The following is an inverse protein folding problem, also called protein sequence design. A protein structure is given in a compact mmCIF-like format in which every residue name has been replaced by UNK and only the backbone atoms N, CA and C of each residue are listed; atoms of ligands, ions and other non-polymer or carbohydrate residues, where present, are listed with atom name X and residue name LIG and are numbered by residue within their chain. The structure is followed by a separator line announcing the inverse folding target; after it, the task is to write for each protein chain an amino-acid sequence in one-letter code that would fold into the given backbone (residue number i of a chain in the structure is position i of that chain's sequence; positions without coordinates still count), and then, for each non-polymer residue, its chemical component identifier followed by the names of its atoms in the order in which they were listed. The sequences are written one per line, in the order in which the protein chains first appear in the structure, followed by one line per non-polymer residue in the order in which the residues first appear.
data_IF_198222769708
#
_entry.id   IF_198222769708
#
_cell.length_a   1.000
_cell.length_b   1.000
_cell.length_c   1.000
_cell.angle_alpha   90.00
_cell.angle_beta   90.00
_cell.angle_gamma   90.00
#
_symmetry.space_group_name_H-M   'P 1'
#
loop_
_entity.id
_entity.type
_entity.pdbx_description
1 polymer ?
#
# COMPACT_ATOMS: atom_id res chain seq x y z
N UNK A 1 -11.56 17.58 14.18
CA UNK A 1 -12.26 17.55 13.00
C UNK A 1 -12.56 18.35 11.56
N UNK A 2 -11.97 19.72 12.26
CA UNK A 2 -11.06 20.50 10.96
C UNK A 2 -10.43 20.11 10.27
N UNK A 3 -9.80 19.38 10.91
CA UNK A 3 -8.20 18.63 10.03
C UNK A 3 -8.94 17.73 9.20
N UNK A 4 -9.38 16.56 9.94
CA UNK A 4 -9.76 15.73 9.00
C UNK A 4 -10.87 15.71 7.80
N UNK A 5 -11.90 17.23 7.92
CA UNK A 5 -12.45 17.55 6.66
C UNK A 5 -11.86 18.10 5.75
N UNK A 6 -10.49 19.00 6.19
CA UNK A 6 -9.85 19.51 5.15
C UNK A 6 -8.79 18.24 4.68
N UNK A 7 -8.31 17.60 4.94
CA UNK A 7 -7.38 16.40 4.40
C UNK A 7 -8.84 15.28 3.46
N UNK A 8 -9.88 15.06 4.00
CA UNK A 8 -11.27 14.80 3.00
C UNK A 8 -10.57 15.33 1.65
N UNK A 9 -11.20 16.08 1.64
CA UNK A 9 -11.37 17.30 0.56
C UNK A 9 -10.52 16.89 -0.43
N UNK A 10 -9.13 17.05 -0.19
CA UNK A 10 -7.75 17.41 -0.62
C UNK A 10 -7.50 15.82 -1.15
N UNK A 11 -7.74 14.49 -0.44
CA UNK A 11 -7.89 13.40 -0.65
C UNK A 11 -8.49 13.01 -1.78
N UNK A 12 -10.08 13.66 -1.61
CA UNK A 12 -11.16 13.30 -3.22
C UNK A 12 -10.34 14.41 -4.29
N UNK A 13 -9.56 15.32 -4.13
CA UNK A 13 -9.36 15.80 -4.77
C UNK A 13 -7.55 15.45 -5.80
N UNK A 14 -7.38 14.12 -5.32
CA UNK A 14 -6.61 13.05 -5.85
C UNK A 14 -5.08 13.35 -5.12
N UNK A 15 -5.10 14.34 -4.30
CA UNK A 15 -3.74 14.25 -3.30
C UNK A 15 -3.35 13.17 -3.19
N UNK A 16 -2.17 12.89 -2.79
CA UNK A 16 -1.97 11.17 -2.87
C UNK A 16 -1.48 11.92 -1.63
N UNK A 17 -0.55 12.82 -0.83
CA UNK A 17 -0.21 12.76 0.81
C UNK A 17 -1.83 12.76 1.88
N UNK A 18 -2.58 13.22 0.93
CA UNK A 18 -4.10 13.74 1.85
C UNK A 18 -4.23 12.33 1.62
N UNK A 19 -4.75 11.33 0.76
CA UNK A 19 -4.83 9.83 0.72
C UNK A 19 -4.39 8.78 1.72
N UNK A 20 -3.01 9.45 1.76
CA UNK A 20 -1.85 8.56 2.65
C UNK A 20 -2.19 9.23 4.08
N UNK A 21 -2.65 9.94 4.26
CA UNK A 21 -2.90 10.42 5.86
C UNK A 21 -3.92 10.11 6.18
N UNK A 22 -5.37 10.27 5.53
CA UNK A 22 -6.72 9.85 5.94
C UNK A 22 -6.42 8.42 5.97
N UNK A 23 -5.94 7.49 5.09
CA UNK A 23 -5.44 5.97 5.36
C UNK A 23 -5.01 5.65 6.78
N UNK A 24 -4.29 6.58 7.05
CA UNK A 24 -3.77 6.35 8.01
C UNK A 24 -4.29 6.44 9.37
N UNK A 25 -5.45 7.73 9.38
CA UNK A 25 -6.53 8.14 10.12
C UNK A 25 -7.74 7.14 10.33
N UNK A 26 -8.20 6.01 9.52
CA UNK A 26 -8.82 5.40 9.14
C UNK A 26 -8.36 4.05 10.27
N UNK A 27 -6.87 3.96 9.94
CA UNK A 27 -6.12 2.80 10.69
C UNK A 27 -6.37 2.70 12.28
N UNK A 28 -6.05 3.92 12.54
CA UNK A 28 -6.06 4.36 14.02
C UNK A 28 -7.55 4.77 14.50
N UNK A 29 -8.44 5.24 13.65
CA UNK A 29 -9.55 6.19 14.40
C UNK A 29 -9.75 7.39 14.92
N UNK A 30 -8.61 7.87 14.29
CA UNK A 30 -8.12 9.65 14.70
C UNK A 30 -9.23 10.23 14.04
N UNK A 31 -9.99 10.70 14.50
CA UNK A 31 -10.94 12.14 14.09
C UNK A 31 -12.03 11.27 13.19
N UNK A 32 -11.81 9.94 13.31
CA UNK A 32 -12.98 9.20 11.67
C UNK A 32 -12.99 7.80 12.84
N UNK A 33 -14.76 7.08 12.08
CA UNK A 33 -14.20 5.91 12.74
C UNK A 33 -13.32 4.31 12.15
N UNK A 34 -12.96 4.03 12.88
CA UNK A 34 -11.90 2.85 11.99
C UNK A 34 -11.87 2.32 11.07
N UNK A 35 -11.43 1.85 9.72
CA UNK A 35 -12.06 1.36 8.73
C UNK A 35 -11.19 1.00 8.13
N UNK A 36 -10.63 -0.27 8.31
CA UNK A 36 -9.73 -0.97 7.32
C UNK A 36 -9.79 -1.40 6.05
N UNK A 37 -11.14 -1.01 5.38
CA UNK A 37 -11.33 -1.25 4.18
C UNK A 37 -11.24 0.18 3.29
N UNK A 38 -11.75 0.95 3.99
CA UNK A 38 -11.55 2.43 3.45
C UNK A 38 -10.33 3.04 3.81
N UNK A 39 -9.44 2.62 4.54
CA UNK A 39 -7.57 2.82 4.97
C UNK A 39 -7.04 2.39 3.35
N UNK A 40 -7.74 0.77 3.28
CA UNK A 40 -6.98 0.35 1.85
C UNK A 40 -7.27 1.01 0.71
N UNK A 41 -8.10 1.46 0.61
CA UNK A 41 -8.71 2.11 -1.03
C UNK A 41 -7.81 3.30 -0.73
N UNK A 42 -7.60 4.13 0.50
CA UNK A 42 -7.12 5.23 0.33
C UNK A 42 -5.65 4.89 0.07
N UNK A 43 -4.76 4.01 0.58
CA UNK A 43 -3.81 3.48 0.18
C UNK A 43 -3.36 2.88 -0.85
N UNK A 44 -4.49 2.23 -1.93
CA UNK A 44 -4.22 2.26 -2.98
C UNK A 44 -3.79 3.22 -3.90
N UNK A 45 -5.11 4.36 -3.65
CA UNK A 45 -5.16 5.91 -4.71
C UNK A 45 -3.80 6.43 -4.21
N UNK A 46 -2.94 6.24 -3.24
CA UNK A 46 -2.01 7.11 -2.85
C UNK A 46 -0.84 6.26 -3.94
N UNK A 47 -0.79 4.84 -3.35
CA UNK A 47 0.40 3.95 -4.18
C UNK A 47 0.65 4.12 -5.88
N UNK A 48 -0.73 4.23 -6.24
CA UNK A 48 -1.22 4.38 -8.11
C UNK A 48 -0.26 5.47 -8.28
N UNK A 49 -0.15 6.79 -7.64
CA UNK A 49 0.00 7.86 -7.77
C UNK A 49 1.72 7.93 -7.48
N UNK A 50 2.57 6.88 -6.93
CA UNK A 50 3.73 6.11 -6.85
C UNK A 50 4.12 7.15 -5.54
N UNK A 51 3.66 6.91 -4.32
CA UNK A 51 4.00 7.19 -3.09
C UNK A 51 4.50 6.24 -2.48
N UNK A 52 6.00 5.70 -2.47
CA UNK A 52 6.82 4.39 -1.61
C UNK A 52 6.06 4.40 -0.85
N UNK A 53 5.77 4.97 0.81
CA UNK A 53 5.04 4.94 2.10
C UNK A 53 3.73 3.64 1.75
N UNK A 54 2.99 4.85 1.03
CA UNK A 54 1.40 4.18 0.50
C UNK A 54 2.19 2.63 0.13
N UNK A 55 2.50 2.76 -0.93
CA UNK A 55 2.77 1.21 -1.40
C UNK A 55 3.11 -0.16 -0.52
N UNK A 56 4.49 0.23 0.52
CA UNK A 56 4.66 -0.24 1.75
C UNK A 56 3.66 -0.64 2.42
N UNK A 57 2.63 0.20 2.84
CA UNK A 57 1.60 -0.07 3.55
C UNK A 57 0.20 -1.01 2.98
N UNK A 58 0.44 -0.98 1.52
CA UNK A 58 -0.74 -1.78 0.97
C UNK A 58 0.06 -2.65 0.79
N UNK A 59 1.08 -3.23 0.70
CA UNK A 59 1.24 -4.25 0.97
C UNK A 59 1.32 -5.05 2.24
N UNK A 60 1.60 -4.64 3.41
CA UNK A 60 1.10 -4.61 4.66
C UNK A 60 -0.37 -5.44 4.97
N UNK A 61 -1.07 -4.44 4.37
CA UNK A 61 -2.64 -4.65 4.30
C UNK A 61 -3.09 -6.02 3.47
N UNK A 62 -2.01 -6.37 2.08
CA UNK A 62 -2.18 -7.47 2.12
C UNK A 62 -2.03 -8.66 2.83
N UNK A 63 -1.05 -8.60 3.53
CA UNK A 63 -0.13 -9.94 3.61
C UNK A 63 -1.13 -10.14 5.30
N UNK A 64 -1.82 -8.91 5.92
CA UNK A 64 -2.12 -8.85 6.95
C UNK A 64 -4.10 -9.32 6.91
N UNK A 65 -4.32 -8.98 5.66
CA UNK A 65 -5.80 -9.42 5.48
C UNK A 65 -6.85 -8.23 5.83
N UNK A 66 -6.07 -6.82 5.68
CA UNK A 66 -7.11 -5.94 6.65
C UNK A 66 -7.22 -5.05 5.70
N UNK A 67 -8.70 -5.26 5.15
CA UNK A 67 -9.28 -4.47 4.64
C UNK A 67 -9.79 -4.64 2.61
N UNK A 68 -8.88 -5.50 3.23
CA UNK A 68 -8.64 -6.94 1.95
C UNK A 68 -8.28 -7.90 2.10
N UNK A 69 -8.52 -9.36 1.35
CA UNK A 69 -8.52 -10.44 1.54
C UNK A 69 -6.81 -10.83 1.32
N UNK A 70 -6.10 -11.64 2.58
CA UNK A 70 -5.34 -11.94 2.74
C UNK A 70 -4.58 -12.76 0.96
N UNK A 71 -3.23 -12.17 0.45
CA UNK A 71 -2.35 -12.68 -0.81
C UNK A 71 -1.03 -11.90 -0.80
N UNK A 72 -0.37 -13.29 0.16
CA UNK A 72 1.36 -13.09 -0.22
C UNK A 72 1.86 -12.45 -0.93
N UNK A 73 1.52 -12.63 -1.97
CA UNK A 73 1.86 -12.65 -3.65
C UNK A 73 1.20 -11.23 -4.24
N UNK A 74 0.23 -10.67 -3.76
CA UNK A 74 0.08 -9.17 -3.77
C UNK A 74 1.18 -8.39 -3.15
N UNK A 75 1.21 -8.68 -1.46
CA UNK A 75 1.94 -8.40 -0.37
C UNK A 75 3.10 -8.33 -0.91
N UNK A 76 3.97 -9.26 -1.40
CA UNK A 76 5.40 -9.20 -1.98
C UNK A 76 5.47 -7.87 -3.04
N UNK A 77 4.59 -8.19 -4.06
CA UNK A 77 4.58 -7.29 -5.25
C UNK A 77 4.79 -5.80 -4.95
N UNK A 78 3.82 -5.23 -3.73
CA UNK A 78 3.76 -4.35 -3.34
C UNK A 78 5.02 -3.82 -2.76
N UNK A 79 5.02 -4.62 -2.03
CA UNK A 79 6.82 -4.38 -0.45
C UNK A 79 7.91 -4.52 -2.11
N UNK A 80 7.78 -4.89 -2.94
CA UNK A 80 9.01 -5.00 -3.65
C UNK A 80 8.49 -3.42 -4.61
N UNK A 81 7.82 -2.99 -4.94
CA UNK A 81 7.40 -1.93 -5.66
C UNK A 81 7.88 -0.79 -4.99
N UNK A 82 7.71 -0.35 -3.96
CA UNK A 82 8.24 0.64 -2.78
C UNK A 82 9.43 0.29 -2.48
N UNK A 83 10.18 -0.90 -2.39
CA UNK A 83 11.37 -0.85 -2.16
C UNK A 83 12.09 -0.38 -3.52
N UNK A 84 11.59 -0.62 -4.82
CA UNK A 84 12.13 -0.27 -5.95
C UNK A 84 11.95 0.99 -6.30
N UNK A 85 11.00 2.23 -5.31
CA UNK A 85 10.76 3.39 -5.46
C UNK A 85 11.42 3.79 -4.27
N UNK A 86 12.31 3.37 -3.64
CA UNK A 86 13.71 4.05 -3.18
C UNK A 86 13.24 3.57 -1.52
N UNK A 87 12.06 3.00 -1.00
CA UNK A 87 11.48 2.92 0.48
C UNK A 87 12.83 1.61 0.75
N UNK A 88 13.67 1.92 1.66
CA UNK A 88 14.76 0.69 1.41
C UNK A 88 13.90 -0.02 3.03
N UNK A 89 13.41 0.34 3.78
CA UNK A 89 13.34 -0.17 4.92
C UNK A 89 11.82 -1.29 4.53
N UNK A 90 11.57 -1.27 3.72
CA UNK A 90 10.39 -2.66 3.04
C UNK A 90 11.86 -3.95 2.93
N UNK A 91 12.40 -3.91 3.12
CA UNK A 91 13.80 -5.24 2.68
C UNK A 91 13.41 -6.24 3.34
N UNK A 92 13.14 -5.68 4.60
CA UNK A 92 12.70 -6.17 6.00
C UNK A 92 11.37 -7.29 6.05
N UNK A 93 10.28 -6.40 5.57
CA UNK A 93 9.14 -7.19 5.72
C UNK A 93 9.23 -7.97 4.19
N UNK A 94 9.59 -7.58 3.15
CA UNK A 94 9.81 -8.48 2.62
C UNK A 94 9.95 -10.33 2.46
N UNK A 95 11.32 -9.87 3.13
CA UNK A 95 12.06 -11.23 3.69
C UNK A 95 11.02 -12.41 4.54
N UNK A 96 10.47 -11.35 5.31
CA UNK A 96 9.03 -11.91 6.31
C UNK A 96 8.11 -12.36 5.33
N UNK A 97 7.54 -11.79 4.28
CA UNK A 97 6.57 -12.09 3.58
C UNK A 97 6.90 -13.56 2.43
N UNK A 98 8.55 -13.24 2.16
CA UNK A 98 8.81 -14.27 0.85
C UNK A 98 8.93 -15.68 2.06
N UNK A 99 9.11 -15.98 3.16
CA UNK A 99 8.89 -17.09 3.91
C UNK A 99 7.67 -17.49 3.91
N UNK A 100 6.98 -17.01 3.50
CA UNK A 100 5.35 -17.57 3.12
C UNK A 100 5.12 -18.07 2.01
N UNK A 101 6.19 -18.05 1.19
CA UNK A 101 5.76 -18.28 -0.89
C UNK A 101 6.84 -18.58 -0.73
N UNK A 102 6.38 -19.59 -1.96
CA UNK A 102 7.24 -20.70 -3.07
C UNK A 102 8.37 -19.91 -3.52
N UNK A 103 9.47 -20.58 -4.10
CA UNK A 103 10.50 -19.75 -4.92
C UNK A 103 9.79 -19.26 -6.24
N UNK A 104 9.04 -19.71 -6.62
CA UNK A 104 8.29 -19.98 -7.77
C UNK A 104 7.15 -18.17 -7.69
N UNK A 105 6.52 -18.51 -6.87
CA UNK A 105 5.90 -16.81 -6.44
C UNK A 105 6.09 -16.03 -6.01
N UNK A 106 7.85 -16.11 -5.60
CA UNK A 106 8.28 -14.89 -5.41
C UNK A 106 8.89 -14.41 -6.62
N UNK A 107 9.02 -15.37 -7.60
CA UNK A 107 10.07 -15.04 -8.92
C UNK A 107 8.96 -14.21 -9.90
N UNK A 108 7.83 -14.70 -9.68
CA UNK A 108 6.94 -14.43 -10.22
C UNK A 108 6.09 -12.95 -9.31
N UNK A 109 5.97 -12.73 -8.29
CA UNK A 109 5.92 -11.52 -7.65
C UNK A 109 6.87 -10.30 -7.90
N UNK A 110 7.94 -10.78 -8.21
CA UNK A 110 9.49 -9.66 -8.45
C UNK A 110 9.02 -9.46 -10.17
N UNK A 111 8.18 -9.90 -11.01
CA UNK A 111 8.02 -9.62 -12.40
C UNK A 111 7.60 -9.26 -11.95
N UNK A 112 6.12 -9.02 -11.53
CA UNK A 112 4.87 -8.22 -11.11
C UNK A 112 5.31 -6.69 -10.90
N UNK A 113 5.89 -6.51 -9.96
CA UNK A 113 6.52 -5.97 -9.18
C UNK A 113 7.19 -4.66 -10.26
N UNK A 114 8.08 -5.26 -10.78
CA UNK A 114 8.99 -4.48 -12.00
C UNK A 114 8.13 -3.99 -13.27
N UNK A 115 6.99 -4.93 -13.58
CA UNK A 115 6.10 -4.25 -14.65
C UNK A 115 5.48 -3.47 -14.18
N UNK A 116 4.72 -3.49 -12.48
CA UNK A 116 4.08 -2.59 -12.13
C UNK A 116 5.31 -1.18 -12.03
N UNK A 117 6.38 -1.40 -11.63
CA UNK A 117 7.06 -0.08 -11.74
C UNK A 117 7.24 0.47 -12.91
N UNK A 118 7.36 -0.40 -13.86
CA UNK A 118 7.74 0.13 -14.87
C UNK A 118 6.89 0.95 -15.70
N UNK A 119 5.32 0.89 -15.77
CA UNK A 119 3.90 0.96 -15.38
C UNK A 119 4.04 2.42 -15.22
N UNK A 120 4.60 2.82 -14.28
CA UNK A 120 4.58 4.26 -13.42
C UNK A 120 3.39 3.65 -12.34
N UNK A 121 2.96 2.27 -11.99
CA UNK A 121 2.16 2.01 -10.69
C UNK A 121 0.58 2.48 -11.21
N UNK A 122 0.48 2.25 -12.65
CA UNK A 122 -0.97 2.09 -13.11
C UNK A 122 -1.33 0.57 -13.12
N UNK A 123 -2.60 0.53 -12.70
CA UNK A 123 -2.98 -1.21 -13.67
C UNK A 123 -2.30 -2.25 -12.59
N UNK A 124 -1.53 -2.13 -11.41
CA UNK A 124 -1.14 -3.03 -10.79
C UNK A 124 -1.86 -3.78 -9.70
#
# INVERSE_FOLDING_TARGET
KEAVRLIRKSAVQGNAGAQFNLGTRYITGHGVIQDYTRAFTMFQAAAEQGLALAQFNLGLHYFKGRGVDRDDTQSYMWLEVSRLNGYANAVETINIVANKLTGSDVAKAKDLARECFDKKFKGC
#
